data_IF_822645373774
#
_entry.id   IF_822645373774
#
_cell.length_a   1.000
_cell.length_b   1.000
_cell.length_c   1.000
_cell.angle_alpha   90.00
_cell.angle_beta   90.00
_cell.angle_gamma   90.00
#
_symmetry.space_group_name_H-M   'P 1'
#
loop_
_entity.id
_entity.type
_entity.pdbx_description
1 polymer ?
#
# COMPACT_ATOMS: atom_id res chain seq x y z
N UNK A 1 8.02 15.77 2.76
CA UNK A 1 6.94 16.86 3.13
C UNK A 1 5.52 16.84 2.83
N UNK A 2 4.62 16.00 3.45
CA UNK A 2 3.09 16.18 3.42
C UNK A 2 2.15 17.53 2.81
N UNK A 3 2.77 18.29 3.27
CA UNK A 3 2.12 19.72 2.97
C UNK A 3 2.36 19.85 1.47
N UNK A 4 2.98 19.56 0.41
CA UNK A 4 3.31 19.94 -0.87
C UNK A 4 2.94 18.66 -1.29
N UNK A 5 2.45 17.75 -0.81
CA UNK A 5 2.10 15.84 -1.46
C UNK A 5 1.87 15.98 -2.71
N UNK A 6 0.60 16.69 -2.92
CA UNK A 6 0.20 16.67 -3.99
C UNK A 6 0.74 17.43 -5.13
N UNK A 7 1.63 18.56 -5.16
CA UNK A 7 2.61 18.54 -6.25
C UNK A 7 3.46 18.01 -6.35
N UNK A 8 4.90 17.86 -5.21
CA UNK A 8 5.72 16.58 -5.60
C UNK A 8 5.23 15.06 -6.10
N UNK A 9 4.10 14.76 -5.63
CA UNK A 9 3.69 13.47 -6.45
C UNK A 9 2.96 13.74 -7.70
N UNK A 10 2.64 15.38 -8.38
CA UNK A 10 2.15 15.62 -9.79
C UNK A 10 3.03 15.48 -10.70
N UNK A 11 4.18 16.06 -10.21
CA UNK A 11 5.51 15.58 -10.92
C UNK A 11 6.09 14.64 -10.76
N UNK A 12 5.94 13.54 -10.19
CA UNK A 12 6.49 12.00 -10.02
C UNK A 12 5.33 11.87 -11.18
N UNK A 13 4.20 11.50 -10.47
CA UNK A 13 3.51 11.21 -11.85
C UNK A 13 3.66 11.25 -13.30
N UNK A 14 3.95 12.70 -13.53
CA UNK A 14 4.00 12.78 -14.71
C UNK A 14 5.16 12.44 -15.86
N UNK A 15 6.46 11.58 -14.67
CA UNK A 15 7.22 10.80 -15.18
C UNK A 15 6.90 9.88 -15.11
N UNK A 16 6.06 8.71 -14.43
CA UNK A 16 6.17 7.91 -14.27
C UNK A 16 5.00 7.80 -15.77
N UNK A 17 3.84 8.26 -16.35
CA UNK A 17 2.97 7.84 -17.19
C UNK A 17 4.14 8.56 -18.70
N UNK A 18 5.43 8.78 -18.71
CA UNK A 18 6.10 8.80 -19.69
C UNK A 18 6.73 7.84 -20.91
N UNK A 19 6.71 7.02 -21.98
CA UNK A 19 7.07 5.80 -22.75
C UNK A 19 8.01 5.56 -22.10
N UNK A 20 8.46 4.43 -21.83
CA UNK A 20 9.45 3.62 -21.06
C UNK A 20 9.49 3.47 -19.89
N UNK A 21 7.89 4.45 -18.85
CA UNK A 21 7.76 3.90 -17.73
C UNK A 21 6.40 3.17 -17.45
N UNK A 22 5.80 3.24 -18.35
CA UNK A 22 4.27 2.33 -18.36
C UNK A 22 4.26 2.10 -20.19
N UNK A 23 3.14 1.06 -20.34
CA UNK A 23 3.34 0.26 -19.47
C UNK A 23 4.35 -1.18 -19.51
N UNK A 24 5.16 -1.06 -19.84
CA UNK A 24 6.54 -1.63 -20.31
C UNK A 24 7.89 -0.58 -19.46
N UNK A 25 8.58 -1.32 -18.48
CA UNK A 25 9.50 -0.63 -18.19
C UNK A 25 10.67 -0.43 -19.29
N UNK A 26 11.40 0.84 -19.85
CA UNK A 26 12.60 0.59 -20.54
C UNK A 26 13.36 -0.25 -19.81
N UNK A 27 14.52 -1.28 -21.27
CA UNK A 27 15.20 -2.13 -20.61
C UNK A 27 16.70 -0.85 -20.54
N UNK A 28 16.64 0.13 -21.05
CA UNK A 28 17.39 1.36 -21.03
C UNK A 28 18.13 1.87 -19.24
N UNK A 29 18.71 1.09 -18.92
CA UNK A 29 18.96 1.65 -17.30
C UNK A 29 18.49 2.67 -16.76
N UNK A 30 18.95 4.02 -17.68
CA UNK A 30 18.56 5.42 -17.50
C UNK A 30 17.17 5.47 -17.30
N UNK A 31 16.36 5.27 -18.21
CA UNK A 31 15.17 5.46 -17.98
C UNK A 31 14.53 4.44 -17.16
N UNK A 32 15.03 3.09 -16.70
CA UNK A 32 14.39 2.64 -15.30
C UNK A 32 14.32 3.05 -13.75
N UNK A 33 15.62 3.62 -13.95
CA UNK A 33 16.03 4.65 -12.76
C UNK A 33 15.27 5.77 -12.75
N UNK A 34 15.03 6.53 -13.61
CA UNK A 34 14.45 7.66 -13.85
C UNK A 34 12.71 7.22 -13.16
N UNK A 35 12.26 6.13 -13.88
CA UNK A 35 11.25 5.84 -13.48
C UNK A 35 10.95 5.37 -12.11
N UNK A 36 11.89 4.51 -11.27
CA UNK A 36 11.82 3.92 -10.19
C UNK A 36 12.47 4.68 -8.94
N UNK A 37 12.43 6.12 -9.36
CA UNK A 37 13.29 7.12 -8.99
C UNK A 37 11.32 7.70 -8.59
N UNK A 38 10.72 7.92 -9.60
CA UNK A 38 9.77 8.80 -9.54
C UNK A 38 8.53 7.77 -8.70
N UNK A 39 8.95 7.02 -9.02
CA UNK A 39 7.95 5.98 -7.70
C UNK A 39 8.06 6.01 -6.70
N UNK A 40 9.39 5.85 -6.58
CA UNK A 40 10.05 6.00 -4.76
C UNK A 40 9.20 7.47 -4.81
N UNK A 41 9.39 8.31 -4.66
CA UNK A 41 8.58 10.13 -4.21
C UNK A 41 7.58 9.84 -4.42
N UNK A 42 6.31 8.84 -5.43
CA UNK A 42 5.06 9.04 -5.10
C UNK A 42 5.00 7.79 -3.62
N UNK A 43 5.71 6.69 -3.60
CA UNK A 43 5.44 6.16 -2.37
C UNK A 43 5.15 6.41 -1.19
N UNK A 44 6.83 7.15 -0.91
CA UNK A 44 7.20 8.23 -0.06
C UNK A 44 5.81 9.05 0.76
N UNK A 45 5.14 9.68 -0.48
CA UNK A 45 4.22 10.41 0.26
C UNK A 45 3.06 9.45 0.61
N UNK A 46 2.99 8.60 -0.43
CA UNK A 46 1.54 7.83 0.10
C UNK A 46 1.86 6.93 0.93
N UNK A 47 2.84 6.49 1.75
CA UNK A 47 2.85 5.53 2.71
C UNK A 47 2.89 6.26 3.98
N UNK A 48 3.81 7.60 3.96
CA UNK A 48 4.37 8.42 4.69
C UNK A 48 3.13 9.28 5.57
N UNK A 49 2.60 9.74 4.50
CA UNK A 49 1.57 11.14 4.88
C UNK A 49 0.39 10.47 5.25
N UNK A 50 -0.33 11.67 5.74
CA UNK A 50 -2.09 11.51 6.34
C UNK A 50 -2.88 10.98 4.92
N UNK A 51 -3.57 10.32 5.35
CA UNK A 51 -4.46 9.72 4.04
C UNK A 51 -5.38 10.43 3.35
N UNK A 52 -5.35 11.57 3.92
CA UNK A 52 -6.03 12.72 2.84
C UNK A 52 -5.02 13.82 2.12
N UNK A 53 -3.96 13.89 2.45
CA UNK A 53 -2.67 14.47 2.31
C UNK A 53 -2.61 14.35 0.11
N UNK A 54 -2.62 13.69 0.20
CA UNK A 54 -3.28 13.01 -1.87
C UNK A 54 -4.41 13.03 -1.81
N UNK A 55 -4.83 13.15 -3.03
CA UNK A 55 -6.17 12.75 -3.57
C UNK A 55 -6.12 11.19 -3.81
N UNK A 56 -7.26 10.33 -3.35
CA UNK A 56 -7.76 9.46 -3.76
C UNK A 56 -8.00 8.96 -4.99
N UNK A 57 -7.51 9.39 -5.89
CA UNK A 57 -7.51 9.57 -7.35
C UNK A 57 -5.78 9.03 -7.23
N UNK A 58 -4.78 10.07 -6.83
CA UNK A 58 -3.30 9.23 -7.01
C UNK A 58 -3.01 8.10 -6.36
N UNK A 59 -3.64 8.36 -5.05
CA UNK A 59 -3.09 6.98 -4.27
C UNK A 59 -3.66 5.45 -4.86
N UNK A 60 -4.78 5.78 -6.17
CA UNK A 60 -5.16 4.11 -6.49
C UNK A 60 -4.12 4.43 -8.08
N UNK A 61 -3.98 5.19 -8.04
CA UNK A 61 -3.34 5.80 -9.77
C UNK A 61 -1.81 4.34 -9.49
N UNK A 62 -1.06 4.99 -8.24
CA UNK A 62 0.36 4.30 -7.46
C UNK A 62 0.06 2.24 -7.88
N UNK A 63 -0.85 2.17 -7.39
CA UNK A 63 -0.83 0.82 -7.41
C UNK A 63 -0.45 0.05 -8.35
N UNK A 64 -1.09 0.42 -9.99
CA UNK A 64 -0.48 0.35 -11.39
C UNK A 64 0.67 0.24 -11.49
N UNK A 65 1.70 0.53 -10.95
CA UNK A 65 3.11 0.74 -10.92
C UNK A 65 3.81 -0.11 -9.45
N UNK A 66 3.51 -0.98 -8.40
CA UNK A 66 3.98 -1.46 -8.07
C UNK A 66 4.37 -3.26 -8.13
N UNK A 67 3.84 -3.52 -9.35
CA UNK A 67 4.59 -4.80 -10.42
C UNK A 67 4.85 -4.63 -11.15
N UNK A 68 5.52 -3.22 -11.31
CA UNK A 68 6.69 -2.80 -12.47
C UNK A 68 7.66 -2.72 -11.76
N UNK A 69 7.75 -1.53 -10.46
CA UNK A 69 9.12 -0.68 -10.07
C UNK A 69 8.99 -1.63 -8.54
N UNK A 70 10.39 -1.33 -7.96
CA UNK A 70 10.89 -2.08 -7.05
C UNK A 70 10.40 -0.79 -5.79
N UNK A 71 9.34 -1.17 -4.74
CA UNK A 71 9.48 -0.28 -3.74
C UNK A 71 10.23 -0.11 -2.23
N UNK A 72 10.03 0.54 -1.88
CA UNK A 72 10.51 0.43 -0.24
C UNK A 72 9.64 -0.25 0.56
N UNK A 73 10.28 -0.51 1.87
CA UNK A 73 9.49 -0.44 3.27
C UNK A 73 9.27 0.84 4.12
N UNK A 74 8.06 0.95 4.16
CA UNK A 74 7.62 2.19 5.12
C UNK A 74 6.33 1.31 6.19
N UNK A 75 7.05 2.06 7.92
CA UNK A 75 6.16 1.52 8.77
C UNK A 75 4.31 1.84 8.40
N UNK A 76 3.52 1.41 8.58
CA UNK A 76 2.22 1.72 8.68
C UNK A 76 1.70 2.93 9.36
N UNK A 77 0.81 3.60 9.16
CA UNK A 77 0.81 4.95 9.92
C UNK A 77 0.28 4.73 11.62
N UNK A 78 0.70 5.57 12.65
CA UNK A 78 0.48 5.09 13.88
C UNK A 78 -0.34 6.02 14.32
N UNK A 79 -1.97 5.88 15.26
CA UNK A 79 -2.90 6.48 15.23
C UNK A 79 -2.88 6.79 16.84
N UNK A 80 -2.24 8.07 17.92
CA UNK A 80 -2.19 8.43 18.94
C UNK A 80 -3.34 7.50 20.10
N UNK A 81 -3.62 6.52 20.67
CA UNK A 81 -4.79 6.41 21.54
C UNK A 81 -5.60 5.57 20.79
N UNK A 82 -5.41 4.89 19.69
CA UNK A 82 -5.82 3.85 18.86
C UNK A 82 -5.59 2.52 19.36
N UNK A 83 -6.69 1.61 19.55
CA UNK A 83 -6.37 0.02 19.88
C UNK A 83 -5.58 -0.77 18.76
N UNK A 84 -4.97 -1.89 19.03
CA UNK A 84 -4.40 -2.47 18.39
C UNK A 84 -5.59 -3.14 17.56
N UNK A 85 -4.97 -3.12 15.94
CA UNK A 85 -5.95 -3.79 15.19
C UNK A 85 -5.85 -5.34 15.21
N UNK A 86 -7.12 -5.66 14.34
CA UNK A 86 -7.04 -7.19 14.25
C UNK A 86 -5.58 -7.93 13.63
N UNK A 87 -5.27 -9.36 13.82
CA UNK A 87 -4.50 -10.02 13.24
C UNK A 87 -4.04 -10.05 11.97
N UNK A 88 -2.83 -10.00 10.84
CA UNK A 88 -2.59 -10.36 9.72
C UNK A 88 -3.70 -11.41 9.13
N UNK A 89 -4.23 -11.25 7.73
CA UNK A 89 -4.48 -12.73 7.19
C UNK A 89 -3.46 -13.34 6.55
N UNK A 90 -4.64 -14.38 7.14
CA UNK A 90 -3.59 -15.89 6.48
C UNK A 90 -2.72 -15.69 5.09
N UNK A 91 -3.46 -14.87 4.10
CA UNK A 91 -3.52 -14.81 2.64
C UNK A 91 -4.09 -13.38 2.21
N UNK A 92 -3.51 -13.10 1.56
CA UNK A 92 -2.96 -11.70 1.47
C UNK A 92 -4.88 -11.73 0.37
N UNK A 93 -4.44 -12.42 -0.95
CA UNK A 93 -5.94 -12.43 -1.75
C UNK A 93 -7.50 -12.68 -0.95
N UNK A 94 -7.43 -12.99 0.13
CA UNK A 94 -8.66 -12.68 1.00
C UNK A 94 -9.12 -10.96 1.55
N UNK A 95 -7.74 -10.65 1.02
CA UNK A 95 -8.32 -8.35 0.93
C UNK A 95 -9.64 -8.71 0.18
N UNK A 96 -9.70 -9.06 -0.71
CA UNK A 96 -10.94 -8.68 -1.69
C UNK A 96 -12.62 -9.23 -1.58
N UNK A 97 -11.93 -10.29 -0.34
CA UNK A 97 -13.61 -10.46 0.17
C UNK A 97 -14.03 -9.58 1.30
N UNK A 98 -13.17 -8.58 1.58
CA UNK A 98 -13.45 -7.49 2.74
C UNK A 98 -14.09 -6.33 1.85
N UNK A 99 -13.15 -6.38 0.98
CA UNK A 99 -13.83 -5.06 -0.32
C UNK A 99 -15.12 -5.09 -0.07
N UNK A 100 -15.57 -6.40 -0.97
CA UNK A 100 -17.06 -7.07 -0.68
C UNK A 100 -18.47 -6.86 -0.08
N UNK A 101 -17.51 -7.14 1.24
CA UNK A 101 -18.24 -6.83 2.66
C UNK A 101 -18.51 -5.51 3.12
N UNK A 102 -17.80 -4.74 2.92
CA UNK A 102 -17.95 -3.19 2.99
C UNK A 102 -18.72 -2.72 2.34
N UNK A 103 -18.56 -2.92 0.78
CA UNK A 103 -19.41 -2.90 -0.55
C UNK A 103 -21.19 -3.26 0.01
N UNK A 104 -21.09 -4.13 0.42
CA UNK A 104 -22.50 -4.88 0.60
C UNK A 104 -23.32 -4.09 2.09
N UNK A 105 -22.32 -4.33 2.59
CA UNK A 105 -23.18 -3.55 4.08
C UNK A 105 -23.02 -1.68 3.80
N UNK A 106 -22.38 -1.58 2.57
CA UNK A 106 -22.62 -0.29 2.13
C UNK A 106 -21.97 1.42 3.22
N UNK A 107 -20.96 0.99 3.43
CA UNK A 107 -19.89 1.86 3.97
C UNK A 107 -19.09 2.58 3.43
N UNK A 108 -20.00 3.08 2.85
CA UNK A 108 -19.46 4.49 1.82
C UNK A 108 -19.06 5.80 1.64
N UNK A 109 -19.89 6.10 3.05
CA UNK A 109 -19.26 7.52 4.04
C UNK A 109 -19.26 7.58 5.23
N UNK A 110 -19.00 8.74 5.88
CA UNK A 110 -18.08 8.54 7.15
C UNK A 110 -19.54 8.24 8.38
N UNK A 111 -20.76 8.45 7.58
CA UNK A 111 -21.85 8.09 8.61
C UNK A 111 -22.38 6.75 8.46
N UNK A 112 -21.79 6.21 7.28
CA UNK A 112 -22.46 4.70 7.45
C UNK A 112 -21.36 4.01 7.89
N UNK A 113 -19.84 3.92 7.61
CA UNK A 113 -19.18 3.91 8.65
C UNK A 113 -19.10 3.51 10.04
N UNK A 114 -19.30 5.26 10.55
CA UNK A 114 -19.62 5.01 12.11
C UNK A 114 -20.78 4.60 12.75
N UNK A 115 -22.02 4.12 12.22
CA UNK A 115 -23.05 3.72 12.35
C UNK A 115 -23.33 1.71 12.05
N UNK A 116 -22.48 1.03 11.99
CA UNK A 116 -21.78 0.21 11.84
C UNK A 116 -20.47 -0.47 12.30
N UNK A 117 -20.26 -1.17 13.35
CA UNK A 117 -19.50 -1.94 13.89
C UNK A 117 -18.85 -3.43 12.95
N UNK A 118 -19.27 -3.66 12.18
CA UNK A 118 -19.41 -4.49 11.07
C UNK A 118 -18.41 -3.76 9.95
N UNK A 119 -18.74 -2.97 9.99
CA UNK A 119 -18.20 -1.83 9.18
C UNK A 119 -16.48 -1.83 9.31
N UNK A 120 -16.97 -0.96 10.96
CA UNK A 120 -15.54 -0.68 11.61
C UNK A 120 -14.26 -2.17 11.25
N UNK A 121 -15.21 -3.93 11.75
CA UNK A 121 -14.23 -4.81 11.67
C UNK A 121 -13.90 -4.98 10.26
N UNK A 122 -14.76 -4.72 9.04
CA UNK A 122 -14.09 -5.27 7.81
C UNK A 122 -12.69 -4.06 7.68
N UNK A 123 -13.18 -2.50 8.15
CA UNK A 123 -12.40 -1.97 7.24
C UNK A 123 -10.50 -2.37 8.01
N UNK A 124 -10.79 -2.68 9.24
CA UNK A 124 -9.53 -3.18 10.33
C UNK A 124 -8.95 -4.13 9.74
N UNK A 125 -9.48 -4.90 9.00
CA UNK A 125 -9.12 -6.27 8.49
C UNK A 125 -8.72 -5.83 7.41
N UNK A 126 -9.17 -4.97 6.35
CA UNK A 126 -8.76 -4.16 5.28
C UNK A 126 -7.43 -3.63 5.24
N UNK A 127 -7.36 -2.85 6.18
CA UNK A 127 -6.42 -1.80 6.69
C UNK A 127 -5.18 -2.46 6.83
N UNK A 128 -5.46 -3.83 7.65
CA UNK A 128 -3.87 -4.97 8.38
C UNK A 128 -3.55 -5.26 6.88
N UNK A 129 -4.50 -5.99 5.92
CA UNK A 129 -3.90 -6.53 4.61
C UNK A 129 -3.29 -5.91 4.02
N UNK A 130 -3.79 -3.96 3.79
CA UNK A 130 -3.18 -3.73 2.58
C UNK A 130 -1.74 -3.41 3.43
N UNK A 131 -1.87 -2.49 4.66
CA UNK A 131 -0.16 -2.33 4.92
C UNK A 131 0.75 -3.76 5.20
N UNK A 132 0.46 -5.07 5.66
CA UNK A 132 1.30 -6.12 5.55
C UNK A 132 1.41 -7.14 4.53
N UNK A 133 0.44 -6.98 3.57
CA UNK A 133 0.88 -7.40 2.58
C UNK A 133 1.75 -7.32 1.12
N UNK A 134 2.30 -7.98 0.56
CA UNK A 134 3.06 -7.77 -0.21
C UNK A 134 2.32 -7.32 -1.50
N UNK A 135 2.84 -6.15 -2.08
CA UNK A 135 1.78 -4.84 -2.68
C UNK A 135 1.89 -6.03 -4.28
N UNK A 136 2.69 -6.81 -4.82
CA UNK A 136 2.23 -7.60 -5.60
C UNK A 136 1.66 -8.91 -5.77
N UNK A 137 1.11 -9.32 -4.15
CA UNK A 137 -0.10 -10.35 -3.54
C UNK A 137 -0.78 -10.09 -3.63
N UNK A 138 -0.89 -8.45 -3.19
CA UNK A 138 -2.37 -7.86 -2.69
C UNK A 138 -3.13 -7.67 -4.17
N UNK A 139 -4.59 -8.48 -4.18
CA UNK A 139 -5.52 -7.82 -5.14
C UNK A 139 -5.76 -6.17 -5.52
N UNK A 140 -4.86 -6.18 -6.72
CA UNK A 140 -6.16 -4.62 -7.54
C UNK A 140 -6.72 -3.99 -6.28
N UNK A 141 -7.67 -4.75 -6.55
CA UNK A 141 -9.67 -4.94 -5.62
C UNK A 141 -9.09 -4.27 -4.65
N UNK A 142 -8.20 -4.99 -3.63
CA UNK A 142 -8.42 -4.48 -2.21
C UNK A 142 -7.51 -3.54 -2.28
N UNK A 143 -6.52 -3.43 -3.03
CA UNK A 143 -5.49 -2.31 -2.86
C UNK A 143 -6.37 -0.90 -3.05
N UNK A 144 -6.94 -0.34 -3.93
CA UNK A 144 -7.93 0.39 -4.45
C UNK A 144 -9.41 0.61 -3.60
N UNK A 145 -9.60 -0.41 -2.89
CA UNK A 145 -10.94 -0.77 -2.05
C UNK A 145 -10.43 -0.29 -0.99
N UNK A 146 -9.06 -0.79 -0.26
CA UNK A 146 -8.69 0.09 0.68
C UNK A 146 -9.15 1.89 0.35
N UNK A 147 -8.52 2.37 -0.17
CA UNK A 147 -8.66 3.97 -0.82
C UNK A 147 -10.02 4.12 -0.94
N UNK A 148 -10.99 3.19 -1.32
CA UNK A 148 -12.21 4.13 -1.22
C UNK A 148 -12.52 3.67 0.08
N UNK A 149 -12.73 3.12 0.81
CA UNK A 149 -12.99 2.95 2.56
C UNK A 149 -11.91 3.61 3.12
N UNK A 150 -10.54 4.31 2.92
CA UNK A 150 -9.78 4.89 3.95
C UNK A 150 -9.86 6.53 3.88
N UNK A 151 -10.57 6.72 3.20
CA UNK A 151 -11.32 8.50 3.21
C UNK A 151 -12.40 8.08 3.89
N UNK A 152 -13.41 7.37 4.05
CA UNK A 152 -14.44 7.42 5.05
C UNK A 152 -14.63 6.95 6.68
N UNK A 153 -13.71 5.77 6.54
CA UNK A 153 -13.96 5.05 7.44
C UNK A 153 -12.67 5.08 8.63
N UNK A 154 -11.29 5.87 7.90
CA UNK A 154 -10.23 5.84 8.98
C UNK A 154 -10.31 6.41 10.46
N UNK A 155 -11.02 7.53 9.96
CA UNK A 155 -11.35 8.83 11.24
C UNK A 155 -12.23 7.82 12.41
N UNK A 156 -13.02 7.30 11.86
CA UNK A 156 -13.65 6.25 13.24
C UNK A 156 -13.06 5.31 13.65
N UNK A 157 -12.43 4.37 12.78
CA UNK A 157 -11.94 3.07 12.70
C UNK A 157 -10.79 2.71 12.72
N UNK A 158 -9.82 3.72 13.34
CA UNK A 158 -8.44 3.56 13.00
C UNK A 158 -8.00 2.39 14.31
N UNK A 159 -6.84 1.89 14.12
CA UNK A 159 -6.21 1.31 14.61
C UNK A 159 -4.61 0.91 14.74
N UNK A 160 -3.66 0.53 15.39
CA UNK A 160 -2.30 0.52 15.20
C UNK A 160 -2.19 -1.10 14.90
N UNK A 161 -1.60 -1.57 13.85
CA UNK A 161 -0.99 -2.52 13.24
C UNK A 161 0.49 -3.29 14.81
N UNK A 162 0.28 -4.04 15.63
CA UNK A 162 1.23 -4.59 16.41
C UNK A 162 2.35 -5.40 15.78
N UNK A 163 3.62 -4.92 15.75
CA UNK A 163 4.37 -6.13 16.03
C UNK A 163 4.86 -6.31 14.38
N UNK A 164 4.95 -5.23 13.80
CA UNK A 164 5.62 -4.74 12.63
C UNK A 164 7.10 -5.15 12.86
N UNK A 165 8.26 -6.31 12.81
CA UNK A 165 9.24 -6.98 12.65
C UNK A 165 9.69 -5.68 11.20
N UNK A 166 10.70 -4.53 11.93
CA UNK A 166 11.84 -4.36 11.02
C UNK A 166 12.01 -4.84 9.48
N UNK A 167 11.60 -4.82 7.93
CA UNK A 167 12.11 -5.32 7.33
C UNK A 167 11.35 -6.64 7.11
N UNK A 168 10.54 -7.43 7.43
CA UNK A 168 9.88 -8.44 7.73
C UNK A 168 8.40 -8.34 6.20
N UNK A 169 9.19 -8.44 5.45
CA UNK A 169 8.01 -8.99 4.41
C UNK A 169 8.40 -10.67 4.06
N UNK A 170 7.23 -11.14 5.00
CA UNK A 170 7.49 -12.38 4.98
C UNK A 170 6.54 -13.01 3.61
N UNK A 171 7.50 -12.86 2.70
CA UNK A 171 7.60 -13.93 1.25
C UNK A 171 8.52 -13.04 0.46
N UNK A 172 9.69 -13.35 0.62
CA UNK A 172 10.90 -12.51 -0.76
C UNK A 172 10.97 -11.87 -1.31
N UNK A 173 11.01 -10.62 0.00
CA UNK A 173 11.00 -9.30 -0.54
C UNK A 173 11.61 -8.81 -1.94
N UNK A 174 10.24 -8.41 -2.50
CA UNK A 174 10.97 -8.57 -4.05
C UNK A 174 9.29 -7.78 -5.16
N UNK A 175 9.55 -6.49 -4.70
CA UNK A 175 9.04 -5.47 -5.80
C UNK A 175 9.66 -5.87 -6.99
N UNK A 176 9.08 -5.98 -7.88
CA UNK A 176 9.41 -6.72 -8.80
C UNK A 176 11.43 -6.51 -9.46
N UNK A 177 11.30 -7.60 -9.33
CA UNK A 177 12.95 -8.24 -10.19
C UNK A 177 14.40 -8.34 -9.30
N UNK A 178 14.50 -9.55 -9.70
CA UNK A 178 15.83 -9.81 -8.74
C UNK A 178 16.48 -10.05 -7.19
N UNK A 179 16.18 -10.69 -6.96
CA UNK A 179 16.87 -11.60 -6.02
C UNK A 179 16.10 -13.18 -5.37
N UNK A 180 16.53 -14.20 -5.57
CA UNK A 180 15.84 -15.14 -5.46
C UNK A 180 15.85 -16.74 -5.84
N UNK A 181 17.30 -16.88 -6.10
CA UNK A 181 17.12 -18.20 -6.40
C UNK A 181 16.39 -19.34 -5.41
N UNK A 182 15.04 -19.65 -5.52
CA UNK A 182 14.55 -20.55 -4.75
C UNK A 182 15.17 -21.91 -4.42
N UNK A 183 14.81 -21.94 -3.15
CA UNK A 183 15.78 -23.26 -2.67
C UNK A 183 14.74 -24.50 -1.75
N UNK A 184 14.53 -25.37 -1.66
CA UNK A 184 13.08 -26.48 -2.02
C UNK A 184 13.15 -26.54 -0.04
N UNK A 185 13.52 -25.95 0.81
CA UNK A 185 13.05 -26.27 2.30
C UNK A 185 13.39 -24.89 3.32
N UNK A 186 11.89 -24.79 3.63
CA UNK A 186 11.84 -23.46 5.01
C UNK A 186 11.97 -22.08 4.59
N UNK A 187 11.35 -21.42 5.57
CA UNK A 187 11.00 -20.14 5.41
C UNK A 187 12.40 -19.30 4.60
N UNK A 188 12.27 -18.68 3.26
CA UNK A 188 13.02 -18.20 3.03
C UNK A 188 13.09 -17.22 3.67
N UNK A 189 14.72 -16.62 4.24
CA UNK A 189 15.27 -15.38 4.66
C UNK A 189 15.62 -13.97 3.19
N UNK A 190 14.77 -13.33 3.87
CA UNK A 190 14.56 -12.21 2.56
C UNK A 190 15.60 -11.29 2.99
N UNK A 191 15.87 -10.99 2.12
CA UNK A 191 17.27 -9.48 2.04
C UNK A 191 16.13 -8.06 2.74
N UNK A 192 16.76 -7.41 3.49
CA UNK A 192 16.02 -6.15 4.06
C UNK A 192 15.88 -5.05 2.79
N UNK A 193 14.79 -5.02 2.79
CA UNK A 193 14.11 -4.21 1.77
C UNK A 193 14.45 -2.88 2.21
N UNK A 194 15.36 -1.90 1.03
CA UNK A 194 15.61 -0.80 1.45
C UNK A 194 15.01 0.45 1.94
N UNK A 195 14.84 1.30 2.96
CA UNK A 195 13.68 2.48 3.90
C UNK A 195 13.72 3.43 3.03
N UNK A 196 12.61 4.19 2.66
CA UNK A 196 12.51 5.10 2.19
C UNK A 196 12.76 6.47 2.41
N UNK A 197 14.26 7.16 2.46
CA UNK A 197 14.56 8.22 2.69
C UNK A 197 13.50 9.38 2.43
N UNK A 198 13.20 10.60 3.23
CA UNK A 198 12.63 11.68 2.69
C UNK A 198 13.51 12.67 2.08
#
# INVERSE_FOLDING_TARGET
NCADADNSVALARSTLVAPGCWPVPSPAKATADLCLDAFHIMQAHHDACPHDAMSKKIKMEMHAYEHLYGGCWSPPPFFDGAPPCPPRPEKCSSAEALVNTLTELNCSSKEQCSASAECGAAFQALHVAYNMCNKTALPLMAAHGYHNFEHECIETWKCNIADVPWGFVDDCGGFGSNSGTHTSRGHTTCPEAPVCSE
#
